data_IF_859008742616
#
_entry.id   IF_859008742616
#
_cell.length_a   1.000
_cell.length_b   1.000
_cell.length_c   1.000
_cell.angle_alpha   90.00
_cell.angle_beta   90.00
_cell.angle_gamma   90.00
#
_symmetry.space_group_name_H-M   'P 1'
#
loop_
_entity.id
_entity.type
_entity.pdbx_description
1 polymer ?
#
# COMPACT_ATOMS: atom_id res chain seq x y z
N UNK A 1 22.57 11.08 -12.60
CA UNK A 1 20.97 10.78 -12.79
C UNK A 1 20.64 9.59 -12.61
N UNK A 2 19.26 9.82 -12.47
CA UNK A 2 19.03 7.97 -12.34
C UNK A 2 17.81 7.92 -14.06
N UNK A 3 18.75 6.86 -14.61
CA UNK A 3 18.01 6.30 -15.49
C UNK A 3 17.19 5.43 -15.99
N UNK A 4 16.13 4.96 -16.73
CA UNK A 4 15.80 3.92 -17.11
C UNK A 4 16.58 3.08 -18.43
N UNK A 5 16.89 2.00 -17.90
CA UNK A 5 17.74 1.23 -18.90
C UNK A 5 16.79 0.43 -19.99
N UNK A 6 17.13 0.11 -21.05
CA UNK A 6 16.38 -0.76 -21.78
C UNK A 6 17.57 -2.07 -22.44
N UNK A 7 17.34 -3.21 -21.51
CA UNK A 7 18.43 -4.23 -21.55
C UNK A 7 17.50 -5.14 -22.93
N UNK A 8 16.42 -4.50 -23.32
CA UNK A 8 16.94 -4.97 -25.04
C UNK A 8 17.53 -4.88 -25.87
N UNK A 9 18.05 -3.59 -25.81
CA UNK A 9 18.82 -3.04 -26.54
C UNK A 9 20.61 -3.54 -26.22
N UNK A 10 21.45 -3.94 -27.13
CA UNK A 10 22.44 -5.08 -26.75
C UNK A 10 23.18 -4.30 -26.47
N UNK A 11 23.63 -3.44 -26.92
CA UNK A 11 24.72 -2.26 -26.08
C UNK A 11 24.80 -1.96 -24.54
N UNK A 12 23.57 -1.68 -24.27
CA UNK A 12 23.21 -1.19 -23.08
C UNK A 12 22.89 -2.58 -21.94
N UNK A 13 22.38 -4.09 -22.72
CA UNK A 13 22.88 -5.16 -21.95
C UNK A 13 24.48 -5.42 -21.24
N UNK A 14 25.41 -4.39 -22.84
CA UNK A 14 26.56 -4.99 -22.53
C UNK A 14 27.29 -4.26 -21.65
N UNK A 15 26.48 -2.85 -21.25
CA UNK A 15 27.42 -1.98 -20.01
C UNK A 15 26.81 -2.41 -18.84
N UNK A 16 25.66 -2.68 -18.94
CA UNK A 16 24.89 -3.34 -17.52
C UNK A 16 25.51 -4.49 -17.29
N UNK A 17 26.24 -5.63 -18.03
CA UNK A 17 26.54 -6.85 -17.77
C UNK A 17 28.07 -6.36 -17.17
N UNK A 18 28.66 -5.33 -17.49
CA UNK A 18 30.45 -4.53 -17.66
C UNK A 18 29.97 -4.14 -16.18
N UNK A 19 28.81 -3.12 -15.60
CA UNK A 19 28.95 -2.69 -14.07
C UNK A 19 28.54 -4.09 -13.09
N UNK A 20 27.77 -4.53 -14.07
CA UNK A 20 27.35 -5.89 -13.04
C UNK A 20 28.96 -6.69 -12.14
N UNK A 21 29.27 -7.31 -13.48
CA UNK A 21 30.32 -8.56 -13.58
C UNK A 21 31.40 -7.58 -12.39
N UNK A 22 32.13 -6.46 -12.82
CA UNK A 22 32.99 -5.45 -12.23
C UNK A 22 32.51 -5.45 -10.64
N UNK A 23 31.60 -5.36 -10.02
CA UNK A 23 30.52 -5.04 -8.76
C UNK A 23 30.47 -6.55 -8.25
N UNK A 24 29.91 -7.34 -8.50
CA UNK A 24 29.97 -8.77 -8.21
C UNK A 24 31.41 -9.71 -8.31
N UNK A 25 32.61 -9.48 -8.94
CA UNK A 25 33.90 -9.87 -8.87
C UNK A 25 34.60 -9.23 -7.48
N UNK A 26 34.29 -8.17 -7.49
CA UNK A 26 34.59 -7.47 -6.41
C UNK A 26 34.11 -8.02 -4.55
N UNK A 27 32.98 -8.16 -4.74
CA UNK A 27 32.21 -8.76 -3.44
C UNK A 27 32.19 -10.09 -3.29
N UNK A 28 32.75 -11.12 -4.42
CA UNK A 28 33.19 -12.75 -4.28
C UNK A 28 34.48 -12.50 -3.71
N UNK A 29 35.09 -11.98 -3.89
CA UNK A 29 36.36 -11.47 -3.47
C UNK A 29 36.18 -11.08 -1.75
N UNK A 30 35.62 -10.18 -1.79
CA UNK A 30 35.15 -9.73 -0.33
C UNK A 30 35.09 -10.82 0.85
N UNK A 31 33.64 -11.49 0.41
CA UNK A 31 32.93 -13.09 1.03
C UNK A 31 33.81 -13.79 0.70
N UNK A 32 35.11 -14.52 -0.45
CA UNK A 32 35.44 -15.49 -0.37
C UNK A 32 34.39 -16.56 -0.87
N UNK A 33 34.00 -16.35 -1.86
CA UNK A 33 32.67 -16.79 -2.73
C UNK A 33 32.81 -16.87 -3.98
N UNK A 34 33.43 -17.57 -4.87
CA UNK A 34 33.51 -17.16 -6.24
C UNK A 34 32.79 -17.76 -7.07
N UNK A 35 31.39 -18.66 -6.73
CA UNK A 35 30.37 -18.86 -7.65
C UNK A 35 28.97 -17.81 -7.41
N UNK A 36 28.94 -16.88 -7.21
CA UNK A 36 28.29 -16.13 -7.45
C UNK A 36 27.69 -16.06 -8.70
N UNK A 37 25.80 -16.54 -9.06
CA UNK A 37 25.31 -16.71 -10.28
C UNK A 37 25.54 -15.22 -10.67
N UNK A 38 25.20 -14.14 -10.47
CA UNK A 38 25.41 -13.19 -11.27
C UNK A 38 26.98 -12.77 -12.09
N UNK A 39 27.97 -13.65 -11.54
CA UNK A 39 29.38 -13.67 -12.39
C UNK A 39 28.80 -14.81 -13.73
N UNK A 40 28.45 -15.52 -13.20
CA UNK A 40 27.76 -16.51 -14.68
C UNK A 40 26.92 -16.18 -15.63
N UNK A 41 26.71 -14.78 -15.45
CA UNK A 41 25.30 -14.50 -16.63
C UNK A 41 26.13 -13.46 -17.65
N UNK A 42 25.34 -13.92 -19.07
CA UNK A 42 25.57 -13.45 -20.17
C UNK A 42 25.00 -12.12 -20.65
N UNK A 43 24.97 -11.27 -21.40
CA UNK A 43 24.17 -10.54 -22.24
C UNK A 43 22.89 -10.84 -22.64
N UNK A 44 23.16 -12.58 -23.04
CA UNK A 44 21.47 -13.03 -23.58
C UNK A 44 20.46 -12.96 -22.23
N UNK A 45 21.37 -13.58 -21.55
CA UNK A 45 20.89 -13.74 -20.02
C UNK A 45 20.12 -12.55 -19.65
N UNK A 46 20.97 -11.22 -19.68
CA UNK A 46 20.25 -9.87 -19.01
C UNK A 46 19.13 -9.52 -19.95
N UNK A 47 19.35 -9.87 -21.54
CA UNK A 47 18.35 -9.45 -22.14
C UNK A 47 17.49 -10.32 -22.40
N UNK A 48 17.01 -11.56 -21.73
CA UNK A 48 16.03 -12.44 -21.83
C UNK A 48 15.19 -12.18 -20.00
N UNK A 49 15.72 -11.70 -19.65
CA UNK A 49 14.74 -11.22 -18.14
C UNK A 49 13.87 -10.54 -18.07
N UNK A 50 12.93 -10.49 -17.12
CA UNK A 50 11.16 -9.95 -17.07
C UNK A 50 11.66 -8.91 -15.94
N UNK A 51 13.13 -8.72 -15.71
CA UNK A 51 13.49 -7.65 -14.69
C UNK A 51 13.17 -6.08 -15.20
N UNK A 52 13.04 -5.24 -14.69
CA UNK A 52 13.31 -3.40 -14.99
C UNK A 52 14.73 -3.42 -14.45
N UNK A 53 15.40 -2.41 -14.99
CA UNK A 53 16.40 -2.12 -15.15
C UNK A 53 16.71 -0.52 -14.48
N UNK A 54 17.22 -0.05 -13.62
CA UNK A 54 17.55 1.26 -13.77
C UNK A 54 19.20 1.62 -13.64
N UNK A 55 19.23 3.12 -13.77
CA UNK A 55 20.88 2.99 -14.06
C UNK A 55 21.05 4.50 -13.45
N UNK A 56 22.76 4.62 -12.81
CA UNK A 56 22.95 5.74 -12.23
C UNK A 56 23.97 6.38 -13.15
N UNK A 57 23.37 7.37 -14.17
CA UNK A 57 24.64 8.11 -15.00
C UNK A 57 25.24 9.25 -14.61
N UNK A 58 26.20 9.56 -14.61
CA UNK A 58 27.18 10.84 -14.51
C UNK A 58 27.78 10.52 -15.43
N UNK A 59 27.73 12.17 -16.23
CA UNK A 59 29.36 12.51 -17.68
C UNK A 59 28.45 11.75 -18.56
N UNK A 60 27.71 10.86 -19.22
CA UNK A 60 27.35 9.52 -19.86
C UNK A 60 27.87 8.40 -19.52
N UNK A 61 28.44 8.47 -18.28
CA UNK A 61 28.99 7.07 -18.29
C UNK A 61 27.64 6.11 -17.12
N UNK A 62 27.55 5.13 -17.33
CA UNK A 62 26.84 4.53 -15.98
C UNK A 62 27.70 3.85 -15.17
N UNK A 63 27.21 4.55 -13.81
CA UNK A 63 28.16 4.11 -12.64
C UNK A 63 27.67 2.60 -11.85
N UNK A 64 26.36 2.81 -11.95
CA UNK A 64 25.57 1.82 -11.13
C UNK A 64 24.33 1.21 -11.76
N UNK A 65 24.05 0.52 -11.47
CA UNK A 65 22.50 -0.54 -11.89
C UNK A 65 21.80 -0.79 -10.63
N UNK A 66 20.79 -1.17 -10.73
CA UNK A 66 20.15 -1.82 -9.95
C UNK A 66 18.53 -2.38 -10.89
N UNK A 67 18.45 -3.43 -10.43
CA UNK A 67 16.79 -4.01 -11.59
C UNK A 67 16.12 -4.65 -10.15
N UNK A 68 15.02 -4.56 -10.94
CA UNK A 68 13.85 -5.78 -9.66
C UNK A 68 12.81 -5.87 -10.72
N UNK A 69 11.79 -6.75 -9.82
CA UNK A 69 10.41 -6.91 -10.67
C UNK A 69 9.40 -6.37 -9.70
N UNK A 70 8.42 -6.46 -10.08
CA UNK A 70 7.34 -5.49 -9.71
C UNK A 70 5.96 -6.27 -9.86
N UNK A 71 5.46 -6.45 -9.05
CA UNK A 71 4.38 -7.33 -8.84
C UNK A 71 3.30 -6.23 -7.92
N UNK A 72 1.99 -6.69 -8.22
CA UNK A 72 0.73 -6.26 -7.31
C UNK A 72 0.77 -5.27 -6.10
N UNK A 73 1.53 -6.35 -5.22
CA UNK A 73 1.62 -5.36 -3.59
C UNK A 73 3.11 -5.62 -3.42
N UNK A 74 4.24 -5.86 -3.96
CA UNK A 74 5.39 -5.72 -3.71
C UNK A 74 6.12 -5.59 -4.67
N UNK A 75 7.93 -5.25 -4.46
CA UNK A 75 8.41 -5.30 -5.54
C UNK A 75 9.84 -6.11 -5.11
N UNK A 76 10.60 -7.03 -6.05
CA UNK A 76 11.61 -7.89 -5.44
C UNK A 76 13.20 -7.04 -6.33
N UNK A 77 13.61 -6.67 -5.27
CA UNK A 77 15.03 -5.98 -5.57
C UNK A 77 16.04 -7.34 -6.24
N UNK A 78 15.95 -7.72 -7.08
CA UNK A 78 16.94 -8.91 -7.44
C UNK A 78 18.57 -8.36 -8.10
N UNK A 79 18.74 -6.81 -8.03
CA UNK A 79 20.14 -6.26 -8.19
C UNK A 79 20.22 -5.21 -7.57
N UNK A 80 21.82 -5.08 -7.32
CA UNK A 80 21.94 -3.74 -6.58
C UNK A 80 24.04 -3.79 -7.48
N UNK A 81 24.41 -3.29 -8.38
CA UNK A 81 25.60 -2.93 -8.21
C UNK A 81 26.27 -1.75 -8.57
N UNK A 82 27.37 -1.08 -7.96
CA UNK A 82 28.18 -0.04 -8.54
C UNK A 82 29.67 -0.15 -8.58
N UNK A 83 29.80 0.64 -9.57
CA UNK A 83 31.15 0.20 -9.67
C UNK A 83 32.35 0.17 -9.30
N UNK A 84 33.41 -0.64 -8.76
CA UNK A 84 34.31 -0.24 -7.89
C UNK A 84 34.65 0.80 -7.64
N UNK A 85 35.20 1.41 -8.52
CA UNK A 85 35.82 3.09 -8.55
C UNK A 85 34.88 3.75 -8.02
N UNK A 86 33.63 3.74 -8.12
CA UNK A 86 32.89 4.54 -7.05
C UNK A 86 31.73 4.20 -6.45
N UNK A 87 32.15 3.54 -5.62
CA UNK A 87 31.28 2.75 -4.41
C UNK A 87 31.67 3.97 -3.09
N UNK A 88 30.67 4.12 -2.34
CA UNK A 88 30.84 5.00 -1.06
C UNK A 88 30.70 6.63 -1.61
N UNK A 89 30.14 6.74 -2.84
CA UNK A 89 29.46 8.18 -3.26
C UNK A 89 27.96 8.37 -3.57
N UNK A 90 27.32 7.25 -2.98
CA UNK A 90 25.83 7.63 -2.61
C UNK A 90 25.00 6.74 -3.74
N UNK A 91 25.40 6.59 -4.81
CA UNK A 91 25.11 6.15 -6.07
C UNK A 91 23.93 5.17 -5.35
N UNK A 92 24.37 3.91 -4.92
CA UNK A 92 23.68 2.26 -4.27
C UNK A 92 22.21 3.51 -3.55
N UNK A 93 22.66 4.24 -2.87
CA UNK A 93 21.27 4.68 -2.24
C UNK A 93 20.95 5.39 -2.98
N UNK A 94 21.13 6.07 -3.92
CA UNK A 94 20.36 7.12 -5.02
C UNK A 94 19.24 5.70 -5.59
N UNK A 95 19.83 4.89 -6.84
CA UNK A 95 19.27 3.45 -6.96
C UNK A 95 17.97 3.07 -6.33
N UNK A 96 18.66 2.80 -5.12
CA UNK A 96 17.48 2.24 -4.07
C UNK A 96 16.41 3.18 -3.66
N UNK A 97 16.47 4.39 -3.42
CA UNK A 97 15.97 5.63 -3.28
C UNK A 97 14.49 5.63 -4.50
N UNK A 98 14.97 5.30 -5.80
CA UNK A 98 14.23 5.48 -6.60
C UNK A 98 13.15 4.77 -6.74
N UNK A 99 13.67 3.14 -6.43
CA UNK A 99 12.47 2.29 -6.12
C UNK A 99 11.84 2.30 -5.15
N UNK A 100 12.29 2.61 -4.29
CA UNK A 100 11.18 2.94 -2.62
C UNK A 100 10.05 3.88 -2.88
N UNK A 101 10.36 5.10 -3.83
CA UNK A 101 9.31 5.62 -4.71
C UNK A 101 8.14 4.55 -5.15
N UNK A 102 7.96 3.49 -5.38
CA UNK A 102 6.90 3.09 -6.15
C UNK A 102 5.92 2.32 -4.96
N UNK A 103 5.84 2.89 -3.63
CA UNK A 103 4.95 2.42 -2.50
C UNK A 103 4.71 0.87 -2.44
N UNK A 104 5.52 0.28 -2.54
CA UNK A 104 5.10 -1.18 -2.38
C UNK A 104 6.24 -1.79 -1.54
N UNK A 105 5.93 -2.77 -0.96
CA UNK A 105 7.35 -3.37 0.18
C UNK A 105 7.86 -4.17 -0.63
N UNK A 106 8.98 -3.93 -0.47
CA UNK A 106 10.30 -4.30 -1.21
C UNK A 106 11.29 -5.15 -0.68
N UNK A 107 11.26 -6.78 -1.39
CA UNK A 107 12.30 -7.81 -0.50
C UNK A 107 13.50 -7.71 -1.74
N UNK A 108 14.45 -8.17 -0.98
CA UNK A 108 15.48 -8.06 -1.16
C UNK A 108 16.41 -9.55 -0.53
N UNK A 109 17.29 -10.43 -1.38
CA UNK A 109 18.39 -11.22 -0.55
C UNK A 109 19.66 -10.78 -1.07
N UNK A 110 20.19 -10.87 -0.01
CA UNK A 110 22.12 -11.20 -0.23
C UNK A 110 22.84 -11.63 0.94
N UNK A 111 23.76 -11.62 0.37
CA UNK A 111 24.67 -12.55 1.54
C UNK A 111 24.99 -11.87 2.49
N UNK A 112 25.32 -12.60 3.67
CA UNK A 112 25.37 -12.23 5.19
C UNK A 112 26.60 -11.64 5.20
N UNK A 113 27.71 -12.15 4.51
CA UNK A 113 29.47 -11.55 4.72
C UNK A 113 28.99 -10.22 3.63
N UNK A 114 28.25 -9.47 3.21
CA UNK A 114 27.85 -8.36 2.63
C UNK A 114 27.74 -7.25 3.28
N UNK A 115 28.26 -7.38 4.34
CA UNK A 115 27.95 -6.06 5.51
C UNK A 115 27.76 -5.21 5.05
N UNK A 116 28.57 -4.16 4.17
CA UNK A 116 28.31 -2.65 3.87
C UNK A 116 26.80 -3.01 2.67
N UNK A 117 26.15 -4.33 1.75
CA UNK A 117 25.12 -3.88 1.52
C UNK A 117 24.01 -3.96 2.75
N UNK A 118 24.19 -4.78 3.56
CA UNK A 118 23.42 -5.23 4.56
C UNK A 118 23.25 -3.54 5.83
N UNK A 119 23.83 -3.08 5.67
CA UNK A 119 24.06 -1.63 6.79
C UNK A 119 23.41 -0.63 5.66
N UNK A 120 23.62 -0.38 4.45
CA UNK A 120 22.90 0.61 3.13
C UNK A 120 21.40 -0.19 3.58
N UNK A 121 20.95 -1.30 3.47
CA UNK A 121 19.58 -1.51 3.55
C UNK A 121 18.77 -0.93 4.74
N UNK A 122 19.60 -1.51 5.65
CA UNK A 122 18.63 -1.07 7.25
C UNK A 122 18.89 0.23 7.46
N UNK A 123 19.79 1.24 6.86
CA UNK A 123 19.85 2.96 6.78
C UNK A 123 18.55 3.03 5.79
N UNK A 124 18.68 2.75 4.81
CA UNK A 124 17.18 2.81 4.43
C UNK A 124 15.75 2.10 4.76
N UNK A 125 15.65 1.78 5.99
CA UNK A 125 14.46 0.94 6.50
C UNK A 125 14.36 -0.27 6.23
N UNK A 126 15.10 -1.21 5.43
CA UNK A 126 14.67 -2.55 5.50
C UNK A 126 15.20 -3.14 6.98
N UNK A 127 14.65 -4.48 6.75
CA UNK A 127 14.72 -5.71 8.01
C UNK A 127 15.16 -6.77 7.74
N UNK A 128 15.87 -7.05 8.44
CA UNK A 128 16.00 -8.66 8.22
C UNK A 128 14.26 -9.58 8.18
N UNK A 129 13.87 -10.12 7.53
CA UNK A 129 12.74 -11.21 7.65
C UNK A 129 13.53 -12.41 8.04
N UNK A 130 14.32 -13.18 7.45
CA UNK A 130 14.61 -14.40 7.57
C UNK A 130 16.27 -15.23 6.68
N UNK A 131 16.95 -16.07 7.13
CA UNK A 131 18.45 -16.24 6.77
C UNK A 131 18.09 -17.72 6.06
N UNK A 132 18.63 -17.83 5.35
CA UNK A 132 18.45 -19.36 4.78
C UNK A 132 20.51 -19.68 4.34
N UNK A 133 20.73 -20.89 4.55
CA UNK A 133 22.38 -21.11 4.23
C UNK A 133 21.71 -22.12 2.67
N UNK A 134 22.50 -21.50 2.09
CA UNK A 134 22.77 -22.38 0.77
C UNK A 134 23.93 -23.11 0.23
N UNK A 135 24.64 -24.07 -0.66
CA UNK A 135 25.41 -24.99 -0.77
C UNK A 135 26.86 -24.03 -0.44
N UNK A 136 28.19 -24.91 -0.02
CA UNK A 136 28.93 -24.33 0.64
C UNK A 136 28.95 -23.24 1.40
N UNK A 137 27.97 -23.45 2.45
CA UNK A 137 28.20 -22.72 3.40
C UNK A 137 27.63 -20.99 3.69
N UNK A 138 27.22 -20.93 2.10
CA UNK A 138 26.96 -19.45 1.93
C UNK A 138 25.62 -19.17 2.68
N UNK A 139 26.06 -18.37 3.70
CA UNK A 139 24.52 -17.41 4.47
C UNK A 139 24.18 -16.25 3.80
N UNK A 140 22.82 -16.56 3.58
CA UNK A 140 22.03 -15.59 2.79
C UNK A 140 20.75 -14.79 3.88
N UNK A 141 20.87 -14.06 3.97
CA UNK A 141 19.86 -12.68 4.56
C UNK A 141 18.54 -12.51 3.30
N UNK A 142 17.77 -12.59 4.30
CA UNK A 142 16.12 -12.19 3.12
C UNK A 142 16.15 -10.78 4.36
N UNK A 143 15.49 -9.84 3.41
CA UNK A 143 15.68 -8.45 4.16
C UNK A 143 14.50 -7.73 3.49
N UNK A 144 13.17 -7.15 4.24
CA UNK A 144 12.32 -6.74 3.78
C UNK A 144 12.04 -5.26 4.25
N UNK A 145 11.54 -3.99 3.50
CA UNK A 145 10.99 -3.14 3.63
C UNK A 145 9.15 -3.00 3.33
N UNK A 146 8.94 -3.18 5.03
CA UNK A 146 7.71 -2.70 4.57
C UNK A 146 7.19 -1.10 4.39
N UNK A 147 6.43 -1.37 2.97
CA UNK A 147 5.59 -0.08 2.93
C UNK A 147 4.74 0.31 4.06
N UNK A 148 4.53 0.77 4.90
CA UNK A 148 3.89 1.33 6.06
C UNK A 148 3.07 2.93 5.32
N UNK A 149 1.65 2.51 5.59
CA UNK A 149 0.62 3.33 5.07
C UNK A 149 0.79 4.30 6.64
N UNK A 150 1.00 5.67 6.61
CA UNK A 150 1.25 6.50 7.85
C UNK A 150 -0.49 6.33 8.26
N UNK A 151 -1.11 6.29 9.49
CA UNK A 151 -1.80 7.05 10.09
C UNK A 151 -2.22 8.07 9.75
N UNK A 152 -2.96 8.81 9.54
CA UNK A 152 -2.73 10.31 9.88
C UNK A 152 -4.58 10.65 9.76
N UNK A 153 -4.81 11.67 10.30
CA UNK A 153 -5.96 12.10 10.91
C UNK A 153 -5.88 13.83 10.71
N UNK A 154 -6.57 14.14 10.04
CA UNK A 154 -6.72 15.67 9.49
C UNK A 154 -8.16 16.12 10.24
N UNK A 155 -7.95 17.83 10.24
CA UNK A 155 -9.21 18.59 10.51
C UNK A 155 -10.65 18.23 9.35
N UNK A 156 -11.47 18.30 9.77
CA UNK A 156 -13.03 18.24 8.62
C UNK A 156 -12.44 19.49 7.41
N UNK A 157 -12.44 18.92 6.44
CA UNK A 157 -12.49 19.09 4.78
C UNK A 157 -13.79 19.58 4.00
N UNK A 158 -14.31 20.80 4.11
CA UNK A 158 -15.38 21.53 3.09
C UNK A 158 -15.27 20.41 1.69
N UNK A 159 -14.42 19.85 1.46
CA UNK A 159 -14.20 19.21 0.06
C UNK A 159 -15.25 17.66 -0.05
N UNK A 160 -14.76 16.87 1.03
CA UNK A 160 -15.30 15.28 1.32
C UNK A 160 -16.73 15.53 0.58
N UNK A 161 -17.83 16.05 1.05
CA UNK A 161 -19.14 16.14 0.95
C UNK A 161 -18.96 15.75 -1.43
N UNK A 162 -18.24 16.93 -2.01
CA UNK A 162 -17.96 16.97 -2.82
C UNK A 162 -17.24 15.54 -3.33
N UNK A 163 -15.91 15.14 -2.80
CA UNK A 163 -15.63 13.91 -3.46
C UNK A 163 -16.35 12.79 -3.32
N UNK A 164 -17.24 12.80 -2.08
CA UNK A 164 -17.75 11.78 -2.24
C UNK A 164 -18.96 11.19 -3.36
N UNK A 165 -19.78 12.53 -3.87
CA UNK A 165 -20.48 12.99 -4.76
C UNK A 165 -19.89 12.90 -5.88
N UNK A 166 -19.11 13.09 -6.34
CA UNK A 166 -18.08 12.75 -7.29
C UNK A 166 -17.78 11.30 -8.03
N UNK A 167 -17.31 10.48 -6.65
CA UNK A 167 -16.83 8.94 -6.53
C UNK A 167 -18.86 8.37 -6.68
N UNK A 168 -19.45 8.69 -5.73
CA UNK A 168 -20.91 8.06 -5.80
C UNK A 168 -21.57 8.36 -7.56
N UNK A 169 -21.66 9.45 -8.30
CA UNK A 169 -21.78 9.31 -9.64
C UNK A 169 -21.04 8.40 -10.38
N UNK A 170 -19.98 8.33 -10.23
CA UNK A 170 -18.90 6.97 -11.24
C UNK A 170 -19.41 5.59 -10.79
N UNK A 171 -20.28 5.63 -9.62
CA UNK A 171 -20.38 4.39 -9.00
C UNK A 171 -21.43 3.77 -9.67
N UNK A 172 -22.50 4.89 -9.54
CA UNK A 172 -23.86 4.53 -9.86
C UNK A 172 -24.04 4.06 -11.66
N UNK A 173 -22.77 5.13 -12.37
CA UNK A 173 -23.09 4.35 -13.45
C UNK A 173 -22.40 3.03 -13.80
N UNK A 174 -21.67 2.55 -13.36
CA UNK A 174 -20.56 1.16 -13.01
C UNK A 174 -21.70 0.09 -12.84
N UNK A 175 -22.67 0.73 -11.40
CA UNK A 175 -23.51 -0.18 -10.88
C UNK A 175 -24.76 -0.67 -12.22
N UNK A 176 -25.54 0.80 -12.14
CA UNK A 176 -26.28 0.45 -12.98
C UNK A 176 -27.72 0.10 -12.06
N UNK A 177 -28.47 -0.84 -13.15
CA UNK A 177 -29.64 -1.37 -12.61
C UNK A 177 -29.31 -1.67 -11.39
N UNK A 178 -28.59 -2.76 -10.94
CA UNK A 178 -28.53 -3.48 -9.78
C UNK A 178 -28.65 -1.65 -8.34
N UNK A 179 -28.27 -0.45 -8.90
CA UNK A 179 -28.23 0.60 -7.96
C UNK A 179 -29.05 0.60 -6.83
N UNK A 180 -29.06 0.45 -5.93
CA UNK A 180 -30.32 0.53 -4.97
C UNK A 180 -29.91 2.40 -4.25
N UNK A 181 -28.64 2.79 -3.49
CA UNK A 181 -28.26 3.73 -3.40
C UNK A 181 -27.13 3.86 -2.77
N UNK A 182 -26.09 5.24 -2.61
CA UNK A 182 -24.96 5.55 -2.15
C UNK A 182 -24.75 6.18 -0.99
N UNK A 183 -24.54 5.93 0.26
CA UNK A 183 -24.95 7.01 1.04
C UNK A 183 -22.83 7.19 1.45
N UNK A 184 -22.45 8.49 1.94
CA UNK A 184 -21.92 8.98 2.47
C UNK A 184 -22.07 8.30 3.99
N UNK A 185 -21.03 8.02 4.53
CA UNK A 185 -20.93 7.22 5.38
C UNK A 185 -19.30 7.13 6.67
N UNK A 186 -19.00 7.05 7.97
CA UNK A 186 -17.91 7.22 8.16
C UNK A 186 -17.39 8.14 8.41
N UNK A 187 -16.66 8.45 8.91
CA UNK A 187 -15.80 10.14 9.49
C UNK A 187 -15.82 11.39 8.81
N UNK A 188 -15.85 11.01 7.48
CA UNK A 188 -15.76 11.90 6.43
C UNK A 188 -17.53 12.44 6.37
N UNK A 189 -17.87 11.66 6.71
CA UNK A 189 -19.37 12.67 6.58
C UNK A 189 -20.01 12.82 7.53
N UNK A 190 -19.81 13.26 8.61
CA UNK A 190 -19.93 13.89 9.53
C UNK A 190 -19.05 15.74 9.95
N UNK A 191 -19.48 16.42 9.38
CA UNK A 191 -19.70 17.65 10.01
C UNK A 191 -18.64 18.49 10.70
N UNK A 192 -17.80 18.86 10.64
CA UNK A 192 -16.63 19.45 11.24
C UNK A 192 -15.70 18.33 12.45
N UNK A 193 -15.88 17.02 11.70
CA UNK A 193 -15.08 15.90 12.48
C UNK A 193 -14.16 15.71 12.05
N UNK A 194 -12.79 15.70 12.28
CA UNK A 194 -11.55 15.53 12.09
C UNK A 194 -11.38 13.62 11.79
N UNK A 195 -10.94 13.13 10.59
CA UNK A 195 -11.18 11.69 10.05
C UNK A 195 -9.41 11.41 8.92
N UNK A 196 -9.13 10.77 9.20
CA UNK A 196 -8.28 10.02 7.88
C UNK A 196 -8.74 10.31 6.75
N UNK A 197 -8.33 10.78 5.59
CA UNK A 197 -9.20 11.77 4.42
C UNK A 197 -9.40 10.39 3.29
N UNK A 198 -10.05 9.45 3.63
CA UNK A 198 -10.80 8.64 3.08
C UNK A 198 -12.39 8.64 2.79
N UNK A 199 -12.56 8.93 2.14
CA UNK A 199 -14.69 8.62 1.84
C UNK A 199 -14.80 7.22 2.00
N UNK A 200 -15.60 7.13 3.05
CA UNK A 200 -16.34 5.86 3.26
C UNK A 200 -17.55 5.65 2.75
N UNK A 201 -17.91 4.97 1.70
CA UNK A 201 -19.39 4.84 0.77
C UNK A 201 -20.07 3.21 1.11
N UNK A 202 -21.38 4.02 1.73
CA UNK A 202 -22.26 2.55 1.88
C UNK A 202 -23.04 2.32 0.50
N UNK A 203 -22.92 1.04 -0.03
CA UNK A 203 -23.47 0.83 -1.54
C UNK A 203 -24.78 -0.29 -0.94
N UNK A 204 -25.81 0.18 -1.29
CA UNK A 204 -26.66 -0.59 -1.63
C UNK A 204 -27.31 -1.28 -2.75
N UNK A 205 -27.50 -2.25 -3.17
CA UNK A 205 -27.42 -3.09 -4.01
C UNK A 205 -28.96 -3.76 -4.09
N UNK A 206 -29.39 -4.15 -5.04
CA UNK A 206 -30.61 -5.08 -5.11
C UNK A 206 -30.18 -6.16 -5.09
N UNK A 207 -29.04 -6.65 -5.55
CA UNK A 207 -28.75 -8.31 -5.59
C UNK A 207 -26.96 -7.97 -5.50
N UNK A 208 -26.74 -8.21 -4.32
CA UNK A 208 -25.21 -8.09 -3.76
C UNK A 208 -24.33 -8.89 -4.92
N UNK A 209 -24.31 -10.18 -5.72
CA UNK A 209 -23.90 -11.34 -6.24
C UNK A 209 -23.60 -10.77 -7.52
N UNK A 210 -24.52 -9.38 -8.23
CA UNK A 210 -24.03 -8.73 -9.01
C UNK A 210 -22.94 -7.73 -9.33
N UNK A 211 -22.70 -7.49 -8.22
CA UNK A 211 -21.38 -6.61 -7.89
C UNK A 211 -20.07 -7.62 -8.11
N UNK A 212 -20.29 -8.80 -8.16
CA UNK A 212 -18.86 -10.03 -8.46
C UNK A 212 -18.86 -9.70 -9.98
N UNK A 213 -19.81 -9.65 -10.50
CA UNK A 213 -19.31 -9.83 -12.35
C UNK A 213 -18.94 -8.03 -12.90
N UNK A 214 -19.02 -6.75 -12.02
CA UNK A 214 -18.97 -5.64 -12.33
C UNK A 214 -17.34 -5.57 -11.48
N UNK A 215 -16.86 -6.27 -11.27
CA UNK A 215 -15.30 -6.03 -10.62
C UNK A 215 -13.98 -5.75 -11.34
N UNK A 216 -14.39 -5.70 -12.70
CA UNK A 216 -13.42 -5.60 -13.97
C UNK A 216 -13.83 -3.94 -14.01
N UNK A 217 -15.05 -3.71 -13.60
CA UNK A 217 -15.62 -1.99 -14.10
C UNK A 217 -14.60 -0.92 -12.75
N UNK A 218 -14.84 -1.74 -11.16
CA UNK A 218 -14.34 -1.44 -10.59
C UNK A 218 -12.76 -1.18 -10.58
N UNK A 219 -12.04 -2.03 -10.64
CA UNK A 219 -10.76 -1.85 -11.47
C UNK A 219 -10.26 -1.12 -12.48
N UNK A 220 -11.07 -0.92 -13.39
CA UNK A 220 -10.86 0.13 -14.39
C UNK A 220 -11.16 1.94 -13.58
N UNK A 221 -11.58 2.19 -12.45
CA UNK A 221 -12.20 3.12 -11.46
C UNK A 221 -10.70 2.81 -10.73
N UNK A 222 -10.63 2.23 -10.43
CA UNK A 222 -8.86 2.19 -9.93
C UNK A 222 -9.34 1.62 -8.33
N UNK A 223 -10.47 1.09 -8.39
CA UNK A 223 -10.40 0.26 -7.11
C UNK A 223 -9.88 -1.36 -7.05
N UNK A 224 -9.70 -1.78 -6.04
CA UNK A 224 -9.15 -3.20 -5.81
C UNK A 224 -10.12 -4.27 -5.16
N UNK A 225 -11.33 -4.79 -5.72
CA UNK A 225 -12.39 -5.98 -5.15
C UNK A 225 -11.18 -6.89 -3.92
N UNK A 226 -12.32 -6.73 -3.37
CA UNK A 226 -11.65 -7.42 -1.80
C UNK A 226 -13.20 -9.01 -1.63
N UNK A 227 -13.69 -8.75 -2.52
CA UNK A 227 -14.49 -9.64 -1.55
C UNK A 227 -15.44 -9.47 -0.39
N UNK A 228 -16.09 -10.31 0.36
CA UNK A 228 -16.28 -10.16 1.68
C UNK A 228 -15.50 -9.06 2.83
N UNK A 229 -14.03 -9.89 2.61
CA UNK A 229 -12.97 -9.10 3.40
C UNK A 229 -13.18 -9.47 5.12
N UNK A 230 -13.46 -10.65 5.42
CA UNK A 230 -13.91 -10.59 6.81
C UNK A 230 -15.25 -10.29 7.06
N UNK A 231 -16.59 -9.98 6.82
CA UNK A 231 -17.48 -9.33 6.89
C UNK A 231 -18.72 -10.25 6.01
N UNK A 232 -19.21 -11.40 6.00
CA UNK A 232 -19.84 -12.07 5.65
C UNK A 232 -20.81 -10.86 5.15
N UNK A 233 -21.39 -11.17 3.87
CA UNK A 233 -22.60 -10.62 2.89
C UNK A 233 -22.12 -9.12 2.42
N UNK A 234 -20.84 -8.61 2.37
CA UNK A 234 -20.32 -7.36 2.31
C UNK A 234 -19.21 -8.08 0.58
N UNK A 235 -19.32 -6.69 -0.03
CA UNK A 235 -18.65 -6.70 -1.22
C UNK A 235 -17.60 -5.45 -0.33
N UNK A 236 -16.46 -5.19 -0.38
CA UNK A 236 -15.62 -4.60 -0.14
C UNK A 236 -14.71 -4.24 -1.43
N UNK A 237 -14.41 -2.59 -1.62
CA UNK A 237 -13.74 -2.33 -3.05
C UNK A 237 -12.83 -1.15 -2.19
N UNK A 238 -11.82 -1.04 -2.72
CA UNK A 238 -10.75 0.10 -2.00
C UNK A 238 -10.15 0.47 -3.18
N UNK A 239 -9.44 2.13 -3.13
CA UNK A 239 -9.11 2.57 -4.12
C UNK A 239 -8.32 3.43 -3.44
N UNK A 240 -6.77 4.14 -4.17
CA UNK A 240 -6.03 5.00 -3.97
C UNK A 240 -4.84 4.08 -3.61
N UNK A 241 -4.69 2.73 -3.91
CA UNK A 241 -3.28 1.76 -2.65
C UNK A 241 -2.42 2.28 -1.53
N UNK A 242 -1.43 2.92 -1.38
CA UNK A 242 -1.02 3.34 0.16
C UNK A 242 -1.77 5.05 0.06
N UNK A 243 -2.13 5.64 -0.86
CA UNK A 243 -2.71 6.98 -0.28
C UNK A 243 -4.44 6.60 -0.88
N UNK A 244 -4.64 5.45 0.38
CA UNK A 244 -6.21 5.18 0.27
C UNK A 244 -7.16 6.55 0.06
N UNK A 245 -7.72 6.73 -1.02
CA UNK A 245 -8.74 7.90 -0.83
C UNK A 245 -10.12 7.49 -0.42
N UNK A 246 -10.67 6.06 -1.03
CA UNK A 246 -12.24 5.71 -1.29
C UNK A 246 -11.97 4.13 -0.03
N UNK A 247 -12.97 4.14 -0.01
CA UNK A 247 -13.76 2.67 0.38
C UNK A 247 -15.03 2.66 0.60
N UNK A 248 -15.76 1.52 -0.54
CA UNK A 248 -16.99 1.33 -0.63
C UNK A 248 -17.21 -0.20 -0.10
N UNK A 249 -18.22 0.02 1.16
CA UNK A 249 -19.17 -1.02 1.75
C UNK A 249 -20.34 -1.48 0.86
N UNK A 250 -20.62 -2.64 0.57
CA UNK A 250 -21.29 -2.45 -0.26
C UNK A 250 -22.61 -4.10 0.40
N UNK A 251 -23.96 -3.70 0.07
CA UNK A 251 -24.68 -5.14 0.85
C UNK A 251 -25.86 -4.67 -0.07
N UNK A 252 -26.40 -5.79 -0.14
CA UNK A 252 -27.75 -5.79 -0.42
C UNK A 252 -28.73 -5.19 0.54
N UNK A 253 -29.89 -4.17 -0.44
CA UNK A 253 -30.69 -3.71 0.20
C UNK A 253 -31.48 -4.70 1.73
N UNK A 254 -31.34 -3.67 2.36
CA UNK A 254 -32.57 -4.31 3.86
C UNK A 254 -30.99 -5.29 4.47
N UNK A 255 -29.93 -5.66 4.71
CA UNK A 255 -29.05 -5.72 5.25
C UNK A 255 -29.16 -5.15 6.77
N UNK A 256 -28.93 -5.69 7.97
CA UNK A 256 -28.81 -5.18 9.09
C UNK A 256 -27.38 -4.15 8.70
N UNK A 257 -26.26 -4.56 8.42
CA UNK A 257 -25.17 -3.82 8.24
C UNK A 257 -25.49 -2.19 8.06
N UNK A 258 -26.71 -2.17 6.57
CA UNK A 258 -27.16 -0.86 6.19
C UNK A 258 -27.65 0.15 7.30
N UNK A 259 -28.62 -0.59 8.20
CA UNK A 259 -29.01 -0.09 9.23
C UNK A 259 -27.42 0.66 10.19
N UNK A 260 -26.95 -0.47 10.68
CA UNK A 260 -25.57 0.10 11.89
C UNK A 260 -25.06 1.55 11.27
N UNK A 261 -24.32 1.65 10.10
CA UNK A 261 -23.88 2.32 9.19
C UNK A 261 -24.12 3.33 9.45
N UNK A 262 -25.67 3.56 8.79
CA UNK A 262 -26.47 4.56 8.80
C UNK A 262 -26.75 5.32 10.04
N UNK A 263 -27.16 4.70 11.12
CA UNK A 263 -27.66 5.08 12.60
C UNK A 263 -26.40 5.73 13.25
N UNK A 264 -25.02 4.91 13.47
CA UNK A 264 -23.65 5.68 13.82
C UNK A 264 -23.22 7.17 12.98
N UNK A 265 -23.24 7.00 11.71
CA UNK A 265 -23.38 8.24 10.76
C UNK A 265 -24.00 9.55 11.56
N UNK A 266 -25.54 8.96 11.66
CA UNK A 266 -26.85 9.81 12.33
C UNK A 266 -26.51 10.48 13.72
N UNK A 267 -26.25 9.18 14.39
CA UNK A 267 -26.13 9.64 16.11
C UNK A 267 -24.62 10.58 15.70
N UNK A 268 -23.66 10.35 15.81
CA UNK A 268 -22.65 11.18 15.71
C UNK A 268 -22.98 12.65 14.63
N UNK A 269 -23.85 12.87 14.31
CA UNK A 269 -24.39 14.22 13.34
C UNK A 269 -24.70 14.85 14.37
N UNK A 270 -25.78 13.90 15.32
CA UNK A 270 -26.57 14.85 16.15
C UNK A 270 -25.92 14.67 17.29
N UNK A 271 -24.67 14.11 17.91
CA UNK A 271 -24.47 14.37 18.63
C UNK A 271 -22.79 14.96 19.07
N UNK A 272 -22.52 16.22 18.78
CA UNK A 272 -21.36 16.80 18.31
C UNK A 272 -19.99 16.72 19.64
N UNK A 273 -20.91 16.48 20.68
CA UNK A 273 -19.83 16.24 22.19
C UNK A 273 -18.90 14.92 21.20
N UNK A 274 -19.84 13.94 21.42
CA UNK A 274 -19.62 12.65 20.90
C UNK A 274 -18.22 12.29 20.23
N UNK A 275 -19.03 13.24 19.18
CA UNK A 275 -18.26 13.27 17.67
C UNK A 275 -16.95 13.78 18.01
N UNK A 276 -16.38 14.59 18.89
CA UNK A 276 -15.52 15.16 19.19
C UNK A 276 -14.74 14.15 20.43
N UNK A 277 -15.19 13.67 21.27
CA UNK A 277 -14.82 12.70 22.07
C UNK A 277 -14.22 11.05 20.82
N UNK A 278 -14.78 10.94 20.00
CA UNK A 278 -14.19 10.37 18.85
C UNK A 278 -12.88 10.39 17.73
N UNK A 279 -13.39 11.96 18.31
CA UNK A 279 -12.08 12.95 16.81
C UNK A 279 -11.05 12.77 17.67
N UNK A 280 -11.24 13.12 18.76
CA UNK A 280 -9.73 13.01 19.71
C UNK A 280 -8.90 11.81 19.62
N UNK A 281 -10.05 10.95 20.28
CA UNK A 281 -9.50 9.56 20.32
C UNK A 281 -8.99 9.00 19.31
N UNK A 282 -9.21 9.02 18.28
CA UNK A 282 -8.56 8.89 16.48
C UNK A 282 -6.72 9.73 16.48
N UNK A 283 -7.40 11.45 17.13
CA UNK A 283 -6.14 11.80 17.14
C UNK A 283 -4.67 11.40 17.69
N UNK A 284 -5.16 10.96 19.44
CA UNK A 284 -4.10 10.45 20.32
C UNK A 284 -3.48 9.07 19.25
N UNK A 285 -4.85 8.35 19.16
CA UNK A 285 -3.96 6.55 18.45
C UNK A 285 -2.81 7.17 17.23
N UNK A 286 -3.47 7.68 16.29
CA UNK A 286 -2.92 8.17 14.93
C UNK A 286 -1.38 9.09 15.71
N UNK A 287 -0.91 9.48 16.56
CA UNK A 287 0.14 10.10 17.46
C UNK A 287 0.80 8.87 17.73
N UNK A 288 0.26 8.04 18.34
CA UNK A 288 1.05 6.96 19.30
C UNK A 288 1.51 5.85 18.44
N UNK A 289 0.48 5.77 16.89
CA UNK A 289 0.78 4.38 16.52
C UNK A 289 0.99 5.10 14.53
N UNK A 290 1.74 5.97 14.80
CA UNK A 290 1.73 6.85 13.01
C UNK A 290 2.03 5.88 11.98
N UNK A 291 2.79 4.30 12.01
CA UNK A 291 2.88 3.43 11.13
C UNK A 291 2.02 2.49 11.31
N UNK A 292 1.22 1.91 12.18
CA UNK A 292 0.82 0.92 12.82
C UNK A 292 -0.54 1.15 12.61
N UNK A 293 -1.07 0.71 11.63
CA UNK A 293 -2.73 0.70 11.88
C UNK A 293 -3.25 -0.45 11.83
N UNK A 294 -2.58 -1.60 13.33
CA UNK A 294 -3.20 -2.48 13.39
C UNK A 294 -3.48 -2.25 15.26
N UNK A 295 -2.31 -1.14 15.78
CA UNK A 295 -2.63 -1.10 16.90
C UNK A 295 -3.85 0.56 16.62
N UNK A 296 -3.33 1.18 15.52
CA UNK A 296 -4.43 2.20 15.64
C UNK A 296 -6.05 1.61 15.26
N UNK A 297 -6.18 0.60 15.07
CA UNK A 297 -7.87 0.00 14.70
C UNK A 297 -8.13 -0.62 15.67
N UNK A 298 -7.16 -1.16 16.66
CA UNK A 298 -7.72 -2.17 17.88
C UNK A 298 -7.52 -1.22 18.94
N UNK A 299 -6.73 0.18 18.92
CA UNK A 299 -7.33 1.21 20.02
C UNK A 299 -8.56 1.80 20.05
N UNK A 300 -9.22 1.64 18.86
CA UNK A 300 -10.67 2.36 18.93
C UNK A 300 -11.67 1.59 18.63
N UNK A 301 -11.23 -0.06 18.80
CA UNK A 301 -12.59 -0.81 18.76
C UNK A 301 -13.52 -0.63 20.23
N UNK A 302 -13.29 -0.55 21.18
CA UNK A 302 -13.77 -0.81 22.58
C UNK A 302 -15.20 0.44 22.30
N UNK A 303 -13.92 2.26 21.92
CA UNK A 303 -15.06 3.46 21.67
C UNK A 303 -15.94 3.35 20.74
N UNK A 304 -15.18 2.74 19.45
CA UNK A 304 -16.89 2.13 18.62
C UNK A 304 -17.87 1.81 18.76
N UNK A 305 -17.77 0.78 19.69
CA UNK A 305 -18.42 -0.50 20.07
C UNK A 305 -19.93 0.74 20.95
N UNK A 306 -19.04 1.10 22.25
CA UNK A 306 -19.71 2.01 22.70
C UNK A 306 -20.45 2.83 22.15
N UNK A 307 -20.26 3.62 20.83
CA UNK A 307 -21.04 4.78 20.19
C UNK A 307 -21.51 4.11 19.16
N UNK A 308 -22.14 2.85 18.73
CA UNK A 308 -22.65 2.05 18.50
C UNK A 308 -23.56 1.53 19.06
N UNK A 309 -23.58 1.20 20.43
CA UNK A 309 -24.62 0.87 21.37
C UNK A 309 -25.88 2.24 21.68
N UNK A 310 -24.69 3.36 21.99
CA UNK A 310 -25.46 4.59 22.35
C UNK A 310 -26.24 5.14 21.32
N UNK A 311 -25.90 4.92 19.25
CA UNK A 311 -26.49 5.38 18.30
C UNK A 311 -27.54 4.37 18.37
N UNK A 312 -27.49 2.81 18.37
CA UNK A 312 -29.05 1.93 18.44
C UNK A 312 -29.75 2.56 19.33
N UNK A 313 -29.53 2.73 20.72
CA UNK A 313 -30.36 3.11 21.52
C UNK A 313 -30.81 4.45 21.26
N UNK A 314 -30.34 5.45 20.52
CA UNK A 314 -30.81 6.32 20.21
C UNK A 314 -31.80 6.78 19.48
N UNK A 315 -31.28 5.56 17.96
CA UNK A 315 -32.14 5.24 17.00
C UNK A 315 -33.79 4.31 16.83
N UNK A 316 -33.99 3.73 18.32
CA UNK A 316 -34.83 3.25 18.84
C UNK A 316 -36.10 4.10 19.84
N UNK A 317 -35.31 5.42 20.50
CA UNK A 317 -36.04 6.16 20.95
C UNK A 317 -36.59 7.14 20.12
N UNK A 318 -36.01 7.65 19.12
CA UNK A 318 -36.76 7.96 17.75
C UNK A 318 -37.50 7.76 17.22
N UNK A 319 -37.77 6.20 16.80
CA UNK A 319 -39.11 5.25 16.46
C UNK A 319 -40.61 5.49 17.38
N UNK A 320 -40.02 5.48 18.53
CA UNK A 320 -41.04 5.46 19.84
C UNK A 320 -41.73 7.05 19.67
N UNK A 321 -40.60 7.92 19.57
CA UNK A 321 -41.39 9.22 19.23
C UNK A 321 -41.89 9.24 18.19
N UNK A 322 -41.78 8.92 17.07
CA UNK A 322 -42.89 8.94 15.35
C UNK A 322 -43.83 8.30 15.51
N UNK A 323 -44.33 7.26 16.74
CA UNK A 323 -45.47 6.29 16.60
C UNK A 323 -46.34 6.93 17.86
N UNK A 324 -45.74 8.11 18.00
CA UNK A 324 -46.97 8.72 19.56
C UNK A 324 -47.65 10.21 19.08
#
# INVERSE_FOLDING_TARGET
MIIRLDQKNKEQAKELLHIQLAAYQREAEQIGYQDLPPLKETVKDIIETNEIFIGFEKEGHLLGIASYELYDDRIILSRLAVHPHHVKQGIGTALLQSIIQHQKTIELTTAEANIPAIKLYEKLGFKQKDRLQVENNLMLTKMERLMLRKVEVIEYQPSWPKQFQDEHDKLKKIVGDNWGYGHHIGSTSVIGMAAKPIIDILLEVKHISRLDECNHLFRQLGYEPLGENGLKGRRFFRKGGLNRTHHVHAYEAGHDDVKRHLVFRDYLQAAPDRAKAYANKKRQLAKAYPEDMASYMKGKDGLIKEIEQEAYNWSEQLKKNDQT
#
